data_IF_237148909318
#
_entry.id   IF_237148909318
#
_cell.length_a   1.000
_cell.length_b   1.000
_cell.length_c   1.000
_cell.angle_alpha   90.00
_cell.angle_beta   90.00
_cell.angle_gamma   90.00
#
_symmetry.space_group_name_H-M   'P 1'
#
loop_
_entity.id
_entity.type
_entity.pdbx_description
1 polymer ?
#
# COMPACT_ATOMS: atom_id res chain seq x y z
N UNK A 1 -11.29 -4.50 -8.37
CA UNK A 1 -10.28 -3.83 -8.05
C UNK A 1 -11.74 -2.18 -7.79
N UNK A 2 -12.04 -1.81 -7.39
CA UNK A 2 -12.76 -0.64 -7.25
C UNK A 2 -12.74 0.36 -8.37
N UNK A 3 -13.27 0.73 -9.60
CA UNK A 3 -12.54 1.80 -10.21
C UNK A 3 -13.52 2.95 -10.05
N UNK A 4 -13.13 4.14 -9.14
CA UNK A 4 -12.94 5.06 -9.12
C UNK A 4 -12.25 5.84 -10.20
N UNK A 5 -12.85 6.96 -11.33
CA UNK A 5 -12.49 6.92 -11.74
C UNK A 5 -11.42 8.23 -11.41
N UNK A 6 -10.41 8.28 -11.15
CA UNK A 6 -9.50 9.61 -10.89
C UNK A 6 -8.46 10.29 -11.68
N UNK A 7 -8.13 11.40 -11.92
CA UNK A 7 -7.03 11.65 -12.70
C UNK A 7 -5.76 11.27 -11.87
N UNK A 8 -4.66 10.44 -12.98
CA UNK A 8 -3.82 10.29 -12.87
C UNK A 8 -2.66 11.47 -12.18
N UNK A 9 -2.27 11.29 -11.56
CA UNK A 9 -0.93 12.29 -11.09
C UNK A 9 0.54 11.78 -10.43
N UNK A 10 1.69 12.41 -11.14
CA UNK A 10 2.85 12.01 -10.38
C UNK A 10 2.62 12.02 -8.75
N UNK A 11 4.29 11.68 -7.82
CA UNK A 11 4.18 11.54 -6.65
C UNK A 11 3.90 13.04 -6.28
N UNK A 12 4.18 14.49 -6.58
CA UNK A 12 4.03 15.70 -6.36
C UNK A 12 2.46 15.95 -6.43
N UNK A 13 1.84 15.24 -6.97
CA UNK A 13 0.32 15.40 -7.40
C UNK A 13 0.31 16.51 -8.66
N UNK A 14 1.00 16.36 -9.49
CA UNK A 14 0.67 17.25 -10.52
C UNK A 14 0.43 16.75 -11.39
N UNK A 15 -0.84 17.25 -12.74
CA UNK A 15 -1.53 15.73 -13.04
C UNK A 15 -0.17 15.44 -13.81
N UNK A 16 -0.62 13.97 -14.79
CA UNK A 16 0.25 13.57 -15.65
C UNK A 16 -0.32 13.92 -17.04
N UNK A 17 0.84 13.81 -17.97
CA UNK A 17 0.49 14.36 -19.76
C UNK A 17 -0.46 13.39 -20.22
N UNK A 18 -1.10 13.84 -21.26
CA UNK A 18 -2.33 13.18 -22.05
C UNK A 18 -2.21 11.86 -22.43
N UNK A 19 -0.70 11.31 -22.96
CA UNK A 19 -0.21 9.72 -22.42
C UNK A 19 -0.17 9.09 -21.37
N UNK A 20 -0.25 9.81 -20.31
CA UNK A 20 0.14 9.27 -19.11
C UNK A 20 1.91 8.58 -19.49
N UNK A 21 2.07 7.54 -18.29
CA UNK A 21 3.22 6.90 -18.43
C UNK A 21 3.40 5.58 -19.62
N UNK A 22 2.19 5.76 -20.74
CA UNK A 22 2.68 4.89 -22.10
C UNK A 22 3.45 5.98 -23.37
N UNK A 23 3.90 6.86 -23.10
CA UNK A 23 5.08 7.50 -23.66
C UNK A 23 6.11 8.29 -22.66
N UNK A 24 7.14 8.39 -23.34
CA UNK A 24 8.25 8.90 -22.82
C UNK A 24 8.52 10.64 -23.69
N UNK A 25 8.99 11.34 -23.07
CA UNK A 25 9.34 12.75 -24.18
C UNK A 25 11.14 11.93 -24.40
N UNK A 26 11.21 12.33 -25.95
CA UNK A 26 12.22 12.34 -26.62
C UNK A 26 12.25 13.47 -27.81
N UNK A 27 13.64 13.82 -28.25
CA UNK A 27 14.62 14.38 -28.86
C UNK A 27 13.66 14.23 -30.61
N UNK A 28 12.45 14.57 -30.60
CA UNK A 28 12.07 14.27 -32.25
C UNK A 28 11.09 12.66 -32.03
N UNK A 29 10.40 12.49 -32.82
CA UNK A 29 9.31 11.06 -32.09
C UNK A 29 10.54 9.88 -32.81
N UNK A 30 11.32 9.79 -32.85
CA UNK A 30 12.45 8.72 -32.88
C UNK A 30 13.60 9.23 -32.29
N UNK A 31 13.97 9.95 -31.54
CA UNK A 31 15.09 10.56 -31.05
C UNK A 31 15.37 9.54 -29.44
N UNK A 32 16.20 10.33 -29.15
CA UNK A 32 16.50 9.74 -27.47
C UNK A 32 15.69 9.90 -26.80
N UNK A 33 15.27 9.03 -25.56
CA UNK A 33 14.64 9.65 -24.25
C UNK A 33 15.71 11.31 -23.96
N UNK A 34 15.06 12.03 -23.05
CA UNK A 34 15.30 13.01 -22.70
C UNK A 34 15.58 13.11 -21.53
N UNK A 35 16.14 13.61 -20.50
CA UNK A 35 16.36 13.94 -18.78
C UNK A 35 15.36 14.35 -18.08
N UNK A 36 14.50 15.20 -19.06
CA UNK A 36 14.15 16.28 -17.91
C UNK A 36 12.69 15.34 -18.40
N UNK A 37 12.30 14.31 -18.71
CA UNK A 37 10.82 13.77 -18.13
C UNK A 37 11.35 13.40 -16.70
N UNK A 38 10.66 14.37 -16.43
CA UNK A 38 10.05 14.17 -14.72
C UNK A 38 9.26 12.80 -14.59
N UNK A 39 8.27 12.67 -14.88
CA UNK A 39 7.10 11.59 -14.94
C UNK A 39 7.75 9.97 -15.15
N UNK A 40 8.29 9.87 -16.06
CA UNK A 40 9.04 8.70 -16.41
C UNK A 40 10.20 8.69 -15.14
N UNK A 41 11.02 9.27 -14.73
CA UNK A 41 12.05 9.23 -13.48
C UNK A 41 11.49 8.77 -12.34
N UNK A 42 10.16 9.39 -12.31
CA UNK A 42 9.43 9.19 -10.73
C UNK A 42 8.71 8.10 -10.76
N UNK A 43 7.77 7.93 -12.08
CA UNK A 43 7.55 6.12 -11.96
C UNK A 43 8.76 5.36 -11.88
N UNK A 44 10.18 5.44 -12.77
CA UNK A 44 11.28 4.41 -12.40
C UNK A 44 11.73 4.36 -11.08
N UNK A 45 11.91 5.44 -10.67
CA UNK A 45 12.51 5.65 -9.33
C UNK A 45 11.94 4.74 -8.15
N UNK A 46 10.41 5.01 -8.38
CA UNK A 46 9.74 4.32 -6.98
C UNK A 46 10.18 2.54 -7.62
N UNK A 47 9.43 2.24 -8.51
CA UNK A 47 9.37 0.69 -8.85
C UNK A 47 10.66 -0.11 -9.01
N UNK A 48 11.75 1.04 -8.97
CA UNK A 48 12.97 0.12 -8.71
C UNK A 48 13.50 0.10 -6.98
N UNK A 49 12.15 0.54 -5.93
CA UNK A 49 12.42 0.80 -4.75
C UNK A 49 11.28 -0.23 -4.11
N UNK A 50 10.44 -0.64 -4.65
CA UNK A 50 9.42 -1.62 -4.78
C UNK A 50 9.16 -2.24 -3.49
N UNK A 51 10.70 -3.10 -3.54
CA UNK A 51 11.24 -3.97 -2.71
C UNK A 51 12.04 -3.69 -1.47
N UNK A 52 11.63 -4.21 -0.36
CA UNK A 52 11.77 -4.03 0.96
C UNK A 52 12.14 -5.99 1.68
N UNK A 53 13.45 -5.79 2.47
CA UNK A 53 13.47 -7.08 2.64
C UNK A 53 12.42 -7.70 3.37
N UNK A 54 12.44 -9.15 3.19
CA UNK A 54 11.92 -9.84 3.54
C UNK A 54 11.84 -10.35 5.00
N UNK A 55 11.05 -10.78 5.82
CA UNK A 55 11.23 -11.38 7.14
C UNK A 55 12.00 -12.79 7.20
N UNK A 56 13.25 -12.42 7.67
CA UNK A 56 14.60 -13.81 7.69
C UNK A 56 13.71 -14.87 8.31
N UNK A 57 12.74 -14.98 8.89
CA UNK A 57 11.74 -16.17 9.04
C UNK A 57 10.24 -16.12 8.67
N UNK A 58 9.44 -17.20 8.28
CA UNK A 58 8.06 -16.76 7.73
C UNK A 58 7.99 -16.06 6.62
N UNK A 59 8.45 -15.36 5.95
CA UNK A 59 8.70 -14.53 4.63
C UNK A 59 7.36 -14.90 3.59
N UNK A 60 7.08 -16.54 3.45
CA UNK A 60 5.72 -16.09 2.48
C UNK A 60 4.51 -16.51 3.65
N UNK A 61 3.48 -15.62 3.83
CA UNK A 61 2.07 -15.43 4.48
C UNK A 61 1.19 -15.00 3.87
N UNK A 62 -0.54 -15.32 4.12
CA UNK A 62 -1.25 -14.69 4.09
C UNK A 62 -2.10 -13.90 5.06
N UNK A 63 -3.06 -12.68 4.94
CA UNK A 63 -3.11 -12.02 6.22
C UNK A 63 -4.46 -12.07 6.11
N UNK A 64 -4.92 -11.77 7.62
CA UNK A 64 -6.90 -11.68 7.11
C UNK A 64 -6.84 -10.50 8.71
N UNK A 65 -7.97 -9.77 8.15
CA UNK A 65 -8.74 -9.04 9.80
C UNK A 65 -9.87 -9.70 9.86
N UNK A 66 -10.04 -9.70 11.52
CA UNK A 66 -11.28 -9.86 11.81
C UNK A 66 -11.34 -9.04 13.32
N UNK A 67 -12.33 -9.82 14.06
CA UNK A 67 -12.19 -9.48 15.68
C UNK A 67 -12.32 -10.39 16.45
N UNK A 68 -11.97 -10.32 17.57
CA UNK A 68 -11.85 -11.13 19.08
C UNK A 68 -13.04 -10.62 19.91
N UNK A 69 -13.65 -11.80 19.88
CA UNK A 69 -15.10 -11.33 20.90
C UNK A 69 -14.86 -12.61 22.34
N UNK A 70 -14.92 -11.27 23.52
CA UNK A 70 -14.68 -12.27 24.81
C UNK A 70 -16.38 -13.26 25.06
N UNK A 71 -16.04 -14.71 25.13
CA UNK A 71 -17.13 -15.35 25.55
C UNK A 71 -17.43 -15.67 26.72
N UNK A 72 -16.52 -15.35 27.42
CA UNK A 72 -16.53 -15.76 28.95
C UNK A 72 -15.37 -14.43 30.21
N UNK A 73 -16.23 -14.55 31.41
CA UNK A 73 -15.17 -13.26 31.65
C UNK A 73 -14.46 -14.30 32.72
N UNK A 74 -13.31 -13.74 32.43
CA UNK A 74 -11.81 -14.12 33.22
C UNK A 74 -11.08 -12.61 34.09
N UNK A 75 -12.06 -11.77 34.20
CA UNK A 75 -11.12 -10.43 35.22
C UNK A 75 -10.61 -11.06 36.70
N UNK A 76 -10.84 -12.39 36.85
CA UNK A 76 -10.13 -12.51 38.10
C UNK A 76 -8.73 -13.15 38.14
N UNK A 77 -8.77 -12.78 36.53
CA UNK A 77 -7.04 -13.57 36.42
C UNK A 77 -6.62 -12.31 35.75
N UNK A 78 -7.02 -11.83 35.43
CA UNK A 78 -6.66 -10.24 34.66
C UNK A 78 -7.20 -9.22 34.28
N UNK A 79 -6.80 -7.80 34.46
CA UNK A 79 -7.30 -6.55 34.23
C UNK A 79 -7.02 -6.27 32.76
N UNK A 80 -6.67 -6.83 31.96
CA UNK A 80 -6.45 -6.59 30.42
C UNK A 80 -7.45 -6.06 29.91
N UNK A 81 -7.88 -4.75 29.15
CA UNK A 81 -9.07 -4.48 28.62
C UNK A 81 -9.76 -5.21 27.83
N UNK A 82 -9.00 -6.13 26.94
CA UNK A 82 -9.70 -6.87 26.04
C UNK A 82 -11.11 -8.00 26.50
N UNK A 83 -10.28 -8.63 27.70
CA UNK A 83 -11.53 -9.44 28.67
C UNK A 83 -12.00 -8.71 29.63
N UNK A 84 -11.96 -7.44 29.34
CA UNK A 84 -13.19 -6.54 30.72
C UNK A 84 -14.21 -6.85 30.39
N UNK A 85 -15.09 -7.47 29.48
CA UNK A 85 -16.70 -7.66 29.25
C UNK A 85 -17.14 -8.95 28.33
N UNK A 86 -18.09 -9.97 28.49
CA UNK A 86 -18.63 -10.72 28.11
C UNK A 86 -18.84 -9.98 26.75
N UNK A 87 -18.51 -10.63 25.79
CA UNK A 87 -19.41 -10.02 23.97
C UNK A 87 -18.12 -8.59 23.63
N UNK A 88 -17.12 -7.88 24.39
CA UNK A 88 -16.53 -7.24 23.63
C UNK A 88 -15.73 -7.74 23.03
N UNK A 89 -16.18 -6.74 21.45
CA UNK A 89 -15.25 -7.34 20.38
C UNK A 89 -13.80 -6.29 20.23
N UNK A 90 -12.83 -7.25 20.11
CA UNK A 90 -11.71 -6.23 19.54
C UNK A 90 -11.18 -6.61 18.27
N UNK A 91 -10.69 -5.44 17.42
CA UNK A 91 -10.30 -5.72 15.94
C UNK A 91 -8.72 -6.49 16.10
N UNK A 92 -8.31 -7.98 15.37
CA UNK A 92 -7.25 -8.35 15.71
C UNK A 92 -6.89 -7.81 13.69
N UNK A 93 -5.31 -8.51 13.43
CA UNK A 93 -5.22 -8.46 12.41
C UNK A 93 -4.19 -10.00 12.55
N UNK A 94 -4.39 -11.36 11.61
CA UNK A 94 -3.77 -12.68 11.67
C UNK A 94 -3.29 -12.82 10.65
#
# INVERSE_FOLDING_TARGET
MATKKSVLSTSNGAPLPNHGLTASQTAGPHGPIVLQDFALLDHLAHFDRERIPERVVHAKGAGAFGYFETTHDISSVTSAALFSAVGKRTPIAV
#
